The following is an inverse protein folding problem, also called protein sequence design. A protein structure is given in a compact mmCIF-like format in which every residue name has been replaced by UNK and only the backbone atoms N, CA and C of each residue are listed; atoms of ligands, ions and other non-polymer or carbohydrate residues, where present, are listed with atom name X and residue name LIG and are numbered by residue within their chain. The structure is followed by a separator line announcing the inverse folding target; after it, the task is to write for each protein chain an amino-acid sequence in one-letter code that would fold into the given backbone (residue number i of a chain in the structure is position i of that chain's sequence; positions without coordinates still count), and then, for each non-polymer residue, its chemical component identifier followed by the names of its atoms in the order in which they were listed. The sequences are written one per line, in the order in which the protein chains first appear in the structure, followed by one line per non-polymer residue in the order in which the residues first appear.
data_IF_382469372130
#
_entry.id   IF_382469372130
#
_cell.length_a   1.000
_cell.length_b   1.000
_cell.length_c   1.000
_cell.angle_alpha   90.00
_cell.angle_beta   90.00
_cell.angle_gamma   90.00
#
_symmetry.space_group_name_H-M   'P 1'
#
loop_
_entity.id
_entity.type
_entity.pdbx_description
1 polymer ?
#
# COMPACT_ATOMS: atom_id res chain seq x y z
N UNK A 1 -6.65 5.97 15.78
CA UNK A 1 -7.13 4.91 14.83
C UNK A 1 -6.54 4.36 13.77
N UNK A 2 -6.68 3.51 12.90
CA UNK A 2 -5.83 2.95 12.03
C UNK A 2 -5.71 3.96 11.06
N UNK A 3 -7.23 4.17 10.83
CA UNK A 3 -7.67 5.50 9.77
C UNK A 3 -7.31 6.89 9.65
N UNK A 4 -7.09 7.16 11.66
CA UNK A 4 -6.19 8.50 11.77
C UNK A 4 -4.74 8.47 11.42
N UNK A 5 -4.32 7.11 11.70
CA UNK A 5 -2.79 7.09 11.07
C UNK A 5 -2.13 6.88 9.64
N UNK A 6 -3.44 6.09 9.20
CA UNK A 6 -3.38 6.27 7.56
C UNK A 6 -3.46 7.44 6.83
N UNK A 7 -4.18 8.88 7.49
CA UNK A 7 -4.66 9.78 6.90
C UNK A 7 -3.46 11.07 7.04
N UNK A 8 -2.33 10.76 8.52
CA UNK A 8 -1.70 11.23 9.01
C UNK A 8 -0.22 11.31 7.40
N UNK A 9 -0.09 10.00 7.72
CA UNK A 9 0.84 9.41 6.67
C UNK A 9 0.91 9.65 5.74
N UNK A 10 -0.60 9.46 5.10
CA UNK A 10 -0.60 10.34 4.05
C UNK A 10 -0.43 11.69 3.45
N UNK A 11 -0.62 12.71 4.85
CA UNK A 11 -0.44 14.30 4.45
C UNK A 11 0.69 14.02 4.43
N UNK A 12 1.66 13.72 5.08
CA UNK A 12 2.92 14.10 5.66
C UNK A 12 3.91 13.23 4.03
N UNK A 13 3.48 12.20 3.02
CA UNK A 13 4.05 11.56 2.04
C UNK A 13 3.41 12.61 0.52
N UNK A 14 2.29 13.85 0.80
CA UNK A 14 1.85 14.16 -0.04
C UNK A 14 2.80 15.76 -0.10
N UNK A 15 3.94 15.92 0.50
CA UNK A 15 4.87 16.25 0.58
C UNK A 15 5.86 15.74 1.58
N UNK A 16 6.71 14.92 0.91
CA UNK A 16 7.98 14.31 1.61
C UNK A 16 9.04 14.88 2.40
N UNK A 17 9.33 14.81 3.40
CA UNK A 17 11.20 15.09 3.87
C UNK A 17 12.26 14.99 2.86
N UNK A 18 12.74 15.69 2.42
CA UNK A 18 13.87 15.69 2.28
C UNK A 18 14.66 15.00 2.68
N UNK A 19 14.67 14.81 3.53
CA UNK A 19 15.77 13.96 4.53
C UNK A 19 15.80 12.30 4.28
N UNK A 20 16.55 11.49 3.77
CA UNK A 20 16.35 10.26 3.49
C UNK A 20 16.24 9.17 4.71
N UNK A 21 16.19 9.54 6.03
CA UNK A 21 16.12 8.58 7.11
C UNK A 21 14.86 8.81 7.72
N UNK A 22 14.76 10.63 7.16
CA UNK A 22 13.35 10.95 7.74
C UNK A 22 11.98 10.03 7.15
N UNK A 23 12.59 9.90 5.79
CA UNK A 23 11.55 9.96 4.63
C UNK A 23 11.83 8.31 4.68
N UNK A 24 12.56 7.00 4.95
CA UNK A 24 12.33 6.00 5.37
C UNK A 24 11.74 5.90 6.19
N UNK A 25 11.89 6.28 7.60
CA UNK A 25 10.81 6.47 9.46
C UNK A 25 9.44 6.41 8.55
N UNK A 26 9.20 7.26 7.50
CA UNK A 26 7.63 7.24 6.96
C UNK A 26 7.30 6.29 6.40
N UNK A 27 7.83 5.75 5.52
CA UNK A 27 7.77 4.76 4.73
C UNK A 27 7.19 3.82 5.03
N UNK A 28 8.26 2.76 6.59
CA UNK A 28 8.17 2.08 6.88
C UNK A 28 6.77 2.05 7.94
N UNK A 29 6.09 3.41 8.49
CA UNK A 29 5.15 3.49 9.14
C UNK A 29 3.86 3.69 8.41
N UNK A 30 3.99 3.70 6.86
CA UNK A 30 3.57 3.62 5.59
C UNK A 30 2.97 2.06 5.16
N UNK A 31 3.93 1.35 5.43
CA UNK A 31 3.89 -0.31 4.74
C UNK A 31 3.06 -0.51 6.41
N UNK A 32 3.43 -0.44 7.57
CA UNK A 32 2.92 -1.02 8.94
C UNK A 32 1.37 -1.00 9.18
N UNK A 33 1.26 0.05 8.30
CA UNK A 33 -0.16 0.82 8.31
C UNK A 33 -1.29 -0.19 6.99
N UNK A 34 -0.29 -0.27 5.97
CA UNK A 34 -1.01 -0.92 5.01
C UNK A 34 -1.20 -2.14 5.27
N UNK A 35 -0.24 -2.80 6.11
CA UNK A 35 0.05 -4.47 6.11
C UNK A 35 -0.89 -5.10 7.34
N UNK A 36 -2.39 -3.74 7.81
CA UNK A 36 -2.87 -3.85 8.93
C UNK A 36 -4.24 -3.46 8.13
N UNK A 37 -4.45 -2.79 6.93
CA UNK A 37 -5.40 -2.70 6.60
C UNK A 37 -5.63 -4.06 5.30
N UNK A 38 -7.09 -4.40 6.24
CA UNK A 38 -8.11 -6.19 5.70
C UNK A 38 -8.33 -5.57 3.98
N UNK A 39 -8.24 -6.76 3.54
CA UNK A 39 -8.27 -6.68 1.94
C UNK A 39 -9.72 -6.90 1.61
N UNK A 40 -9.38 -5.62 0.52
CA UNK A 40 -10.99 -4.96 -0.21
C UNK A 40 -11.75 -4.51 1.10
N UNK A 41 -10.93 -3.10 1.55
CA UNK A 41 -11.36 -2.10 2.56
C UNK A 41 -12.86 -1.58 2.42
N UNK A 42 -13.34 -0.88 3.20
CA UNK A 42 -14.96 -0.12 2.94
C UNK A 42 -14.22 1.05 2.21
N UNK A 43 -14.67 1.58 1.61
CA UNK A 43 -14.49 2.97 0.27
C UNK A 43 -14.20 3.92 1.32
N UNK A 44 -14.42 4.43 2.29
CA UNK A 44 -13.54 5.09 3.78
C UNK A 44 -12.26 5.11 3.40
N UNK A 45 -12.07 4.14 4.04
CA UNK A 45 -10.79 3.80 4.25
C UNK A 45 -9.75 3.73 2.78
N UNK A 46 -10.19 3.44 1.93
CA UNK A 46 -9.26 3.54 0.47
C UNK A 46 -9.31 4.94 0.59
N UNK A 47 -10.27 5.87 0.60
CA UNK A 47 -10.23 7.21 0.41
C UNK A 47 -9.53 7.96 1.19
N UNK A 48 -9.06 7.27 2.59
CA UNK A 48 -8.09 8.07 3.69
C UNK A 48 -6.95 7.23 3.23
N UNK A 49 -6.89 6.14 2.38
CA UNK A 49 -5.16 5.49 1.67
C UNK A 49 -4.55 6.11 1.06
N UNK A 50 -5.33 6.62 0.13
CA UNK A 50 -4.94 7.37 -1.46
C UNK A 50 -4.23 8.24 -1.57
N UNK A 51 -4.42 9.34 -0.52
CA UNK A 51 -2.53 10.24 -0.82
C UNK A 51 -0.97 9.26 -0.91
N UNK A 52 -0.92 8.11 -0.03
CA UNK A 52 -0.69 7.41 0.37
C UNK A 52 0.21 6.59 -0.74
N UNK A 53 -1.00 6.04 -1.53
CA UNK A 53 -0.93 5.57 -3.01
C UNK A 53 -0.53 6.47 -3.95
N UNK A 54 -0.78 7.31 -3.98
CA UNK A 54 -0.47 8.47 -5.31
C UNK A 54 0.88 9.02 -4.80
N UNK A 55 1.38 9.03 -3.96
CA UNK A 55 2.65 9.34 -3.21
C UNK A 55 3.70 8.56 -3.78
N UNK A 56 3.39 7.00 -3.50
CA UNK A 56 4.41 5.99 -3.75
C UNK A 56 4.55 5.72 -5.21
N UNK A 57 3.53 5.96 -5.95
CA UNK A 57 4.04 6.29 -7.26
C UNK A 57 4.42 7.41 -8.05
N UNK A 58 4.89 8.58 -7.23
CA UNK A 58 5.23 9.98 -8.02
C UNK A 58 6.96 9.61 -8.57
N UNK A 59 7.30 10.25 -8.96
CA UNK A 59 8.62 9.86 -9.83
C UNK A 59 9.43 10.82 -8.87
N UNK A 60 9.48 11.32 -8.24
CA UNK A 60 10.46 11.42 -7.09
C UNK A 60 10.39 10.28 -5.83
N UNK A 61 9.52 9.98 -5.41
CA UNK A 61 10.07 8.64 -4.88
C UNK A 61 10.99 7.71 -5.43
N UNK A 62 9.97 7.21 -6.73
CA UNK A 62 10.82 6.31 -7.90
C UNK A 62 12.12 6.60 -8.70
N UNK A 63 12.64 7.99 -8.52
CA UNK A 63 13.82 8.06 -8.87
C UNK A 63 14.96 8.08 -7.79
N UNK A 64 14.66 8.27 -6.66
CA UNK A 64 15.75 7.60 -5.69
C UNK A 64 16.71 6.38 -5.98
N UNK A 65 18.25 6.50 -6.02
CA UNK A 65 18.92 5.55 -5.91
C UNK A 65 18.98 4.56 -4.04
N UNK A 66 18.51 5.24 -3.53
CA UNK A 66 18.85 4.02 -2.43
C UNK A 66 18.43 2.68 -2.41
N UNK A 67 18.39 1.87 -1.96
CA UNK A 67 18.25 0.80 -2.13
C UNK A 67 17.29 0.40 -0.81
N UNK A 68 17.27 0.54 0.55
CA UNK A 68 16.35 0.36 1.21
C UNK A 68 15.21 1.34 1.19
N UNK A 69 15.22 2.75 0.69
CA UNK A 69 13.70 3.43 0.34
C UNK A 69 12.65 2.44 -1.31
N UNK A 70 14.06 1.71 -1.90
CA UNK A 70 13.29 1.29 -3.13
C UNK A 70 12.93 0.02 -2.25
N UNK A 71 12.90 -0.77 -1.32
CA UNK A 71 12.58 -1.95 -0.96
C UNK A 71 11.14 -1.43 -0.17
N UNK A 72 11.11 -0.56 0.46
CA UNK A 72 10.21 -0.30 1.46
C UNK A 72 8.84 0.27 0.54
N UNK A 73 9.40 0.73 -0.51
CA UNK A 73 8.27 1.24 -1.52
C UNK A 73 7.52 0.46 -2.52
N UNK A 74 8.59 -0.95 -2.82
CA UNK A 74 7.97 -2.14 -3.52
C UNK A 74 6.97 -3.09 -2.63
N UNK A 75 7.66 -2.92 -0.87
CA UNK A 75 6.69 -3.13 -0.09
C UNK A 75 5.59 -3.20 0.01
N UNK A 76 5.69 -1.58 -0.37
CA UNK A 76 4.27 -0.68 0.22
C UNK A 76 3.23 -0.90 -1.33
N UNK A 77 3.81 -1.02 -2.10
CA UNK A 77 3.43 -1.22 -3.47
C UNK A 77 2.56 -3.03 -3.55
N UNK A 78 3.48 -4.27 -2.87
CA UNK A 78 2.63 -4.98 -2.97
C UNK A 78 1.38 -5.05 -1.68
N UNK A 79 1.27 -4.46 -0.33
CA UNK A 79 0.47 -4.29 0.19
C UNK A 79 -0.76 -3.65 -0.39
N UNK A 80 -0.75 -2.15 -1.56
CA UNK A 80 -1.60 -2.03 -2.03
C UNK A 80 -2.29 -2.88 -3.21
N UNK A 81 -1.42 -3.50 -3.50
CA UNK A 81 -2.16 -4.83 -4.64
C UNK A 81 -3.03 -5.68 -4.04
N UNK A 82 -2.47 -5.85 -2.22
CA UNK A 82 -2.98 -7.21 -1.89
C UNK A 82 -4.51 -6.29 -1.44
N UNK A 83 -4.64 -5.10 -1.06
CA UNK A 83 -5.41 -4.52 -0.20
C UNK A 83 -6.38 -4.08 -1.37
N UNK A 84 -6.53 -3.79 -2.80
CA UNK A 84 -6.89 -3.85 -4.01
C UNK A 84 -7.56 -4.54 -5.07
N UNK A 85 -6.87 -5.99 -4.47
CA UNK A 85 -7.17 -7.62 -5.10
C UNK A 85 -8.54 -7.22 -4.30
N UNK A 86 -9.53 -7.91 -5.24
CA UNK A 86 -11.03 -8.16 -4.79
C UNK A 86 -11.01 -9.85 -4.11
N UNK A 87 -11.67 -10.08 -3.10
CA UNK A 87 -12.08 -11.02 -2.45
C UNK A 87 -12.99 -11.65 -2.96
N UNK A 88 -13.43 -11.84 -4.50
CA UNK A 88 -13.79 -12.66 -5.32
C UNK A 88 -13.03 -13.61 -6.55
N UNK A 89 -11.63 -13.72 -5.96
CA UNK A 89 -10.61 -14.46 -7.08
C UNK A 89 -10.62 -15.43 -5.94
N UNK A 90 -11.39 -16.16 -5.85
CA UNK A 90 -11.76 -18.01 -5.61
C UNK A 90 -12.95 -18.01 -5.10
N UNK A 91 -14.47 -17.67 -5.53
CA UNK A 91 -15.27 -18.92 -5.41
C UNK A 91 -14.74 -20.11 -5.24
N UNK A 92 -15.27 -21.18 -4.17
CA UNK A 92 -14.87 -22.32 -4.21
C UNK A 92 -15.42 -22.83 -5.52
N UNK A 93 -16.18 -22.74 -5.91
CA UNK A 93 -16.90 -22.98 -6.67
C UNK A 93 -16.00 -23.07 -8.47
N UNK A 94 -15.56 -22.49 -8.21
CA UNK A 94 -14.92 -21.96 -9.79
C UNK A 94 -13.28 -22.56 -9.59
N UNK A 95 -12.76 -22.66 -8.38
CA UNK A 95 -11.81 -23.41 -8.30
C UNK A 95 -11.82 -25.13 -8.21
N UNK A 96 -13.29 -25.81 -8.46
CA UNK A 96 -13.70 -27.16 -8.87
C UNK A 96 -13.65 -26.97 -10.36
N UNK A 97 -14.57 -25.78 -10.89
CA UNK A 97 -14.49 -26.10 -12.15
C UNK A 97 -13.10 -25.94 -12.94
N UNK A 98 -12.04 -25.90 -12.44
CA UNK A 98 -10.91 -25.43 -13.21
C UNK A 98 -9.84 -27.03 -12.77
N UNK A 99 -10.24 -27.67 -11.48
CA UNK A 99 -9.53 -28.68 -11.06
C UNK A 99 -10.05 -29.92 -11.90
N UNK A 100 -11.56 -30.01 -12.11
CA UNK A 100 -12.11 -31.21 -12.72
C UNK A 100 -12.05 -31.50 -13.95
N UNK A 101 -10.99 -30.04 -15.09
CA UNK A 101 -10.92 -30.22 -15.96
C UNK A 101 -9.57 -30.29 -17.00
N UNK A 102 -8.85 -30.47 -15.44
CA UNK A 102 -7.39 -31.39 -15.57
C UNK A 102 -6.91 -33.25 -15.62
#
# INVERSE_FOLDING_TARGET
MLEDGIKDIGNKLASPPSNLQQLLLLLDKAENLLTRMAQSPSTSMLTVAQPIMKALIANDLLGHSDIDLKVLIASCLGEITRITIPNVLYDDDIMTEIWDNY
#
